data_IF_880346740465
#
_entry.id   IF_880346740465
#
_cell.length_a   1.000
_cell.length_b   1.000
_cell.length_c   1.000
_cell.angle_alpha   90.00
_cell.angle_beta   90.00
_cell.angle_gamma   90.00
#
_symmetry.space_group_name_H-M   'P 1'
#
loop_
_entity.id
_entity.type
_entity.pdbx_description
1 polymer ?
#
# COMPACT_ATOMS: atom_id res chain seq x y z
N UNK A 1 -18.31 4.61 -8.40
CA UNK A 1 -17.48 4.50 -9.55
C UNK A 1 -17.17 5.78 -10.36
N UNK A 2 -16.06 6.20 -11.12
CA UNK A 2 -16.34 7.16 -12.30
C UNK A 2 -16.36 6.00 -12.86
N UNK A 3 -16.80 6.45 -14.36
CA UNK A 3 -16.55 6.01 -15.59
C UNK A 3 -15.45 5.92 -16.70
N UNK A 4 -14.79 6.59 -16.47
CA UNK A 4 -13.50 7.00 -17.10
C UNK A 4 -12.52 6.03 -16.24
N UNK A 5 -12.39 5.25 -15.09
CA UNK A 5 -11.92 4.52 -15.07
C UNK A 5 -11.99 3.01 -15.65
N UNK A 6 -12.67 2.40 -16.65
CA UNK A 6 -13.39 1.47 -17.19
C UNK A 6 -11.86 1.47 -18.22
N UNK A 7 -11.67 3.17 -19.12
CA UNK A 7 -10.04 2.85 -19.42
C UNK A 7 -9.06 2.60 -18.92
N UNK A 8 -8.82 2.86 -17.68
CA UNK A 8 -8.07 2.54 -17.25
C UNK A 8 -7.27 1.34 -16.02
N UNK A 9 -8.09 0.38 -16.59
CA UNK A 9 -8.13 -0.79 -15.74
C UNK A 9 -8.18 -2.28 -17.02
N UNK A 10 -7.88 -3.09 -16.58
CA UNK A 10 -7.64 -4.33 -17.70
C UNK A 10 -8.21 -5.47 -16.44
N UNK A 11 -8.68 -6.64 -17.50
CA UNK A 11 -9.02 -7.98 -16.83
C UNK A 11 -7.16 -8.27 -16.09
N UNK A 12 -7.14 -8.97 -14.81
CA UNK A 12 -6.07 -9.79 -14.09
C UNK A 12 -6.14 -10.74 -14.68
N UNK A 13 -7.00 -11.56 -15.27
CA UNK A 13 -6.57 -12.60 -15.78
C UNK A 13 -6.11 -13.05 -17.34
N UNK A 14 -6.42 -12.05 -18.20
CA UNK A 14 -6.32 -11.92 -19.59
C UNK A 14 -5.69 -10.68 -20.14
N UNK A 15 -5.85 -9.43 -19.46
CA UNK A 15 -5.33 -8.62 -19.96
C UNK A 15 -6.70 -7.72 -21.15
N UNK A 16 -8.04 -8.66 -20.75
CA UNK A 16 -8.93 -7.98 -21.79
C UNK A 16 -9.46 -6.30 -21.20
N UNK A 17 -10.29 -6.46 -22.13
CA UNK A 17 -11.21 -4.98 -21.75
C UNK A 17 -12.33 -5.30 -20.41
N UNK A 18 -13.12 -4.32 -20.08
CA UNK A 18 -14.12 -4.47 -19.36
C UNK A 18 -15.53 -3.94 -20.02
N UNK A 19 -16.76 -4.63 -19.71
CA UNK A 19 -17.65 -4.05 -20.07
C UNK A 19 -18.17 -4.04 -19.18
N UNK A 20 -19.65 -2.85 -18.68
CA UNK A 20 -20.11 -2.79 -17.69
C UNK A 20 -21.39 -3.19 -18.20
N UNK A 21 -21.84 -4.28 -16.91
CA UNK A 21 -23.01 -5.25 -17.16
C UNK A 21 -24.15 -4.59 -16.03
N UNK A 22 -25.62 -5.11 -15.69
CA UNK A 22 -26.22 -4.48 -14.92
C UNK A 22 -25.96 -3.27 -14.19
N UNK A 23 -25.40 -2.00 -14.69
CA UNK A 23 -25.01 -1.28 -14.12
C UNK A 23 -25.69 0.02 -13.60
N UNK A 24 -25.76 0.16 -12.61
CA UNK A 24 -26.99 1.42 -12.26
C UNK A 24 -26.08 2.49 -11.32
N UNK A 25 -26.41 3.89 -12.50
CA UNK A 25 -25.88 5.25 -12.11
C UNK A 25 -26.29 5.92 -11.44
N UNK A 26 -26.35 6.78 -10.59
CA UNK A 26 -26.65 7.80 -9.45
C UNK A 26 -25.84 9.23 -10.06
N UNK A 27 -26.14 10.19 -10.06
CA UNK A 27 -25.19 11.43 -10.13
C UNK A 27 -24.06 11.35 -11.32
N UNK A 28 -23.56 10.56 -12.15
CA UNK A 28 -22.93 10.20 -13.48
C UNK A 28 -22.15 9.50 -12.70
N UNK A 29 -21.86 8.88 -11.68
CA UNK A 29 -21.35 7.34 -11.09
C UNK A 29 -21.85 6.30 -10.89
N UNK A 30 -21.05 5.05 -11.36
CA UNK A 30 -21.33 3.79 -11.24
C UNK A 30 -21.71 3.62 -9.75
N UNK A 31 -22.91 3.22 -8.86
CA UNK A 31 -22.96 3.18 -8.06
C UNK A 31 -22.96 1.43 -7.69
N UNK A 32 -23.81 0.74 -8.72
CA UNK A 32 -23.69 -1.06 -8.66
C UNK A 32 -23.39 -1.51 -9.82
N UNK A 33 -23.31 -2.67 -10.12
CA UNK A 33 -23.51 -3.78 -11.30
C UNK A 33 -21.90 -4.32 -11.13
N UNK A 34 -21.60 -4.58 -12.49
CA UNK A 34 -20.21 -5.68 -12.61
C UNK A 34 -19.64 -5.47 -13.80
N UNK A 35 -17.79 -5.50 -13.63
CA UNK A 35 -17.24 -5.31 -14.75
C UNK A 35 -17.01 -6.72 -14.92
N UNK A 36 -17.30 -7.09 -16.39
CA UNK A 36 -17.34 -8.29 -17.27
C UNK A 36 -16.32 -8.19 -18.35
N UNK A 37 -15.39 -8.95 -18.15
CA UNK A 37 -13.91 -9.44 -18.91
C UNK A 37 -14.60 -9.73 -20.70
N UNK A 38 -14.53 -8.97 -21.82
CA UNK A 38 -15.17 -9.23 -22.89
C UNK A 38 -14.24 -10.57 -23.59
N UNK A 39 -12.87 -10.46 -23.03
CA UNK A 39 -12.27 -11.42 -23.84
C UNK A 39 -12.03 -13.26 -23.17
N UNK A 40 -12.50 -12.97 -21.60
CA UNK A 40 -12.56 -14.67 -20.81
C UNK A 40 -13.79 -13.95 -19.90
N UNK A 41 -14.77 -13.74 -20.01
CA UNK A 41 -16.28 -13.37 -19.39
C UNK A 41 -15.90 -13.66 -17.81
N UNK A 42 -14.22 -13.17 -17.15
CA UNK A 42 -14.35 -12.98 -15.50
C UNK A 42 -14.99 -11.97 -15.56
N UNK A 43 -15.71 -11.55 -13.91
CA UNK A 43 -16.96 -11.05 -13.96
C UNK A 43 -16.57 -10.55 -12.24
N UNK A 44 -16.54 -9.62 -12.20
CA UNK A 44 -16.38 -8.50 -10.76
C UNK A 44 -17.20 -7.41 -10.69
N UNK A 45 -17.68 -7.99 -9.02
CA UNK A 45 -18.87 -6.86 -9.24
C UNK A 45 -18.49 -5.47 -9.03
N UNK A 46 -18.93 -4.21 -8.95
CA UNK A 46 -18.61 -2.73 -7.99
C UNK A 46 -19.61 -2.90 -7.41
N UNK A 47 -19.55 -2.83 -5.81
CA UNK A 47 -20.23 -2.66 -4.84
C UNK A 47 -20.27 -0.51 -3.99
N UNK A 48 -20.99 -0.37 -3.95
CA UNK A 48 -21.20 0.93 -3.32
C UNK A 48 -20.38 1.94 -4.64
N UNK A 49 -19.78 1.46 -5.65
CA UNK A 49 -19.36 2.38 -6.28
C UNK A 49 -17.82 2.00 -6.30
N UNK A 50 -17.22 1.58 -5.44
CA UNK A 50 -16.25 0.36 -5.35
C UNK A 50 -15.71 -0.88 -6.19
N UNK A 51 -14.97 -0.71 -7.07
CA UNK A 51 -14.54 -1.92 -8.15
C UNK A 51 -13.93 -2.81 -6.99
N UNK A 52 -14.72 -4.26 -6.82
CA UNK A 52 -13.76 -5.41 -6.33
C UNK A 52 -13.87 -5.97 -7.29
N UNK A 53 -12.03 -6.60 -7.55
CA UNK A 53 -11.69 -7.02 -8.51
C UNK A 53 -10.29 -8.25 -7.44
N UNK A 54 -11.44 -9.15 -6.92
CA UNK A 54 -10.58 -9.71 -6.03
C UNK A 54 -10.37 -10.94 -6.44
N UNK A 55 -10.16 -12.10 -6.55
CA UNK A 55 -10.09 -13.58 -6.39
C UNK A 55 -10.42 -14.27 -5.17
N UNK A 56 -11.71 -15.49 -4.82
CA UNK A 56 -11.24 -16.28 -3.78
C UNK A 56 -9.89 -17.19 -3.54
N UNK A 57 -9.22 -16.73 -2.45
CA UNK A 57 -7.93 -17.31 -2.40
C UNK A 57 -7.62 -17.29 -0.48
N UNK A 58 -8.26 -18.37 -0.30
CA UNK A 58 -8.66 -18.55 1.17
C UNK A 58 -7.07 -18.16 2.07
N UNK A 59 -6.13 -18.27 1.71
CA UNK A 59 -4.35 -17.93 2.17
C UNK A 59 -4.36 -16.67 2.06
N UNK A 60 -5.50 -15.41 1.07
CA UNK A 60 -4.73 -14.21 1.21
C UNK A 60 -5.94 -13.59 1.76
N UNK A 61 -7.28 -14.14 1.98
CA UNK A 61 -8.30 -13.89 3.06
C UNK A 61 -8.15 -13.18 4.31
N UNK A 62 -6.70 -13.97 5.41
CA UNK A 62 -6.37 -13.57 6.59
C UNK A 62 -5.29 -12.43 6.31
N UNK A 63 -4.93 -12.20 5.12
CA UNK A 63 -3.84 -10.78 5.56
C UNK A 63 -4.60 -9.43 5.27
N UNK A 64 -5.38 -9.99 3.82
CA UNK A 64 -6.56 -9.02 3.75
C UNK A 64 -7.30 -8.05 5.57
N UNK A 65 -8.36 -9.61 5.78
CA UNK A 65 -8.39 -9.20 7.30
C UNK A 65 -7.91 -8.36 8.45
N UNK A 66 -6.40 -9.17 8.23
CA UNK A 66 -5.55 -8.10 9.18
C UNK A 66 -5.01 -6.82 8.79
N UNK A 67 -5.14 -6.22 7.54
CA UNK A 67 -4.24 -4.93 7.42
C UNK A 67 -5.75 -4.42 7.27
N UNK A 68 -7.22 -4.75 6.73
CA UNK A 68 -8.89 -4.13 6.70
C UNK A 68 -8.75 -3.69 8.76
N UNK A 69 -8.54 -4.39 9.44
CA UNK A 69 -8.71 -4.01 10.61
C UNK A 69 -7.96 -3.05 11.32
N UNK A 70 -6.05 -2.95 11.03
CA UNK A 70 -5.11 -2.18 11.00
C UNK A 70 -5.51 -0.70 10.81
N UNK A 71 -6.01 -0.65 9.75
CA UNK A 71 -6.38 0.54 9.37
C UNK A 71 -7.75 1.29 9.53
N UNK A 72 -8.71 0.47 10.16
CA UNK A 72 -10.03 1.11 10.92
C UNK A 72 -9.52 1.07 12.33
N UNK A 73 -8.31 0.62 12.73
CA UNK A 73 -7.78 1.04 14.13
C UNK A 73 -7.39 2.28 13.92
N UNK A 74 -6.28 2.46 12.84
CA UNK A 74 -5.69 3.56 12.52
C UNK A 74 -6.93 4.85 12.63
N UNK A 75 -7.96 5.16 11.48
CA UNK A 75 -8.85 6.15 11.08
C UNK A 75 -9.22 5.83 12.09
N UNK A 76 -9.97 5.21 13.42
CA UNK A 76 -10.52 5.10 14.63
C UNK A 76 -9.90 5.54 15.58
N UNK A 77 -8.25 6.57 15.58
CA UNK A 77 -7.50 7.07 16.35
C UNK A 77 -7.28 6.55 17.69
N UNK A 78 -7.90 5.29 17.76
CA UNK A 78 -6.97 3.80 18.85
C UNK A 78 -5.71 4.34 19.52
N UNK A 79 -4.75 5.00 18.71
CA UNK A 79 -3.38 4.62 19.04
C UNK A 79 -2.78 6.46 19.13
N UNK A 80 -3.88 7.16 18.87
CA UNK A 80 -3.05 8.14 19.92
C UNK A 80 -2.56 9.22 18.30
N UNK A 81 -2.82 8.55 17.62
CA UNK A 81 -1.31 8.89 16.20
C UNK A 81 -1.99 9.94 15.52
N UNK A 82 -1.48 11.72 15.65
CA UNK A 82 -0.97 12.03 14.55
C UNK A 82 -0.13 11.47 13.42
N UNK A 83 -0.04 10.26 13.71
CA UNK A 83 1.37 9.79 12.80
C UNK A 83 0.55 8.37 12.06
N UNK A 84 0.87 7.60 11.11
CA UNK A 84 0.91 6.47 10.50
C UNK A 84 1.79 6.04 10.34
N UNK A 85 2.06 4.59 11.21
CA UNK A 85 3.25 3.75 10.96
C UNK A 85 4.64 5.10 11.61
N UNK A 86 4.29 5.60 12.45
CA UNK A 86 5.55 6.72 12.83
C UNK A 86 5.82 7.83 12.35
N UNK A 87 4.91 8.12 11.03
CA UNK A 87 5.08 9.23 9.71
C UNK A 87 3.70 10.39 10.35
N UNK A 88 4.59 11.55 10.56
CA UNK A 88 3.01 12.34 10.19
C UNK A 88 2.54 12.54 8.71
N UNK A 89 1.56 13.30 8.82
CA UNK A 89 0.82 13.57 7.87
C UNK A 89 1.28 13.94 6.16
N UNK A 90 1.94 15.05 6.82
CA UNK A 90 2.97 15.97 5.98
C UNK A 90 4.13 15.29 5.19
N UNK A 91 4.54 14.60 6.34
CA UNK A 91 5.94 13.90 6.16
C UNK A 91 5.50 12.83 4.74
N UNK A 92 4.58 12.28 5.01
CA UNK A 92 4.22 11.22 3.41
C UNK A 92 4.24 12.21 2.32
N UNK A 93 3.11 13.62 2.02
CA UNK A 93 3.43 14.21 0.51
C UNK A 93 4.93 14.51 0.37
N UNK A 94 5.86 14.91 1.59
CA UNK A 94 7.29 15.42 1.37
C UNK A 94 7.85 14.38 0.95
N UNK A 95 7.70 13.00 1.71
CA UNK A 95 8.93 11.84 1.51
C UNK A 95 8.19 11.29 0.01
N UNK A 96 6.96 11.59 -0.76
CA UNK A 96 6.70 11.20 -2.33
C UNK A 96 7.10 11.98 -2.88
N UNK A 97 7.42 13.74 -2.73
CA UNK A 97 7.80 14.69 -3.41
C UNK A 97 9.72 14.54 -3.61
N UNK A 98 10.30 14.24 -2.25
CA UNK A 98 11.19 13.44 -2.60
C UNK A 98 12.04 12.48 -3.27
N UNK A 99 11.23 11.47 -3.01
CA UNK A 99 11.38 10.38 -4.00
C UNK A 99 11.14 10.55 -4.99
N UNK A 100 10.24 10.98 -5.85
CA UNK A 100 10.36 11.45 -7.47
C UNK A 100 10.89 12.17 -8.01
N UNK A 101 11.77 13.77 -6.93
CA UNK A 101 12.43 14.47 -6.97
C UNK A 101 10.79 15.47 -7.89
N UNK A 102 10.08 16.10 -7.58
CA UNK A 102 9.13 16.55 -7.78
C UNK A 102 9.34 17.84 -7.17
N UNK A 103 9.34 19.34 -7.79
CA UNK A 103 9.91 20.61 -7.42
C UNK A 103 8.47 20.90 -6.66
N UNK A 104 7.71 21.22 -7.75
CA UNK A 104 6.16 21.08 -7.47
C UNK A 104 5.37 20.34 -7.67
N UNK A 105 3.91 20.12 -7.60
CA UNK A 105 3.00 19.32 -7.99
C UNK A 105 2.49 20.18 -8.84
N UNK A 106 2.30 20.95 -9.39
CA UNK A 106 1.70 21.83 -10.74
C UNK A 106 2.33 20.76 -11.87
N UNK A 107 3.85 20.42 -11.45
CA UNK A 107 4.60 19.84 -12.23
C UNK A 107 3.70 18.72 -13.37
N UNK A 108 3.06 17.76 -11.61
CA UNK A 108 2.23 16.81 -12.20
C UNK A 108 0.84 16.38 -13.03
N UNK A 109 0.76 17.52 -13.75
CA UNK A 109 -0.69 18.07 -14.60
C UNK A 109 -0.63 16.90 -15.53
N UNK A 110 -1.75 16.11 -15.82
CA UNK A 110 -1.98 14.92 -16.55
C UNK A 110 -1.12 14.10 -16.81
N UNK A 111 -0.51 13.52 -15.29
CA UNK A 111 0.40 12.72 -14.85
C UNK A 111 -1.07 11.92 -14.61
N UNK A 112 -0.45 10.26 -14.88
CA UNK A 112 -1.56 8.79 -14.13
C UNK A 112 -0.40 8.31 -13.08
N UNK A 113 -0.61 8.80 -11.66
CA UNK A 113 -0.04 8.13 -10.86
C UNK A 113 -0.67 7.19 -9.82
N UNK A 114 -0.23 5.78 -9.47
CA UNK A 114 0.01 4.68 -8.45
C UNK A 114 0.23 4.94 -7.35
N UNK A 115 -1.14 4.82 -6.62
CA UNK A 115 -0.35 4.79 -4.88
C UNK A 115 -1.06 2.86 -4.56
N UNK A 116 0.25 2.14 -4.93
CA UNK A 116 -0.27 0.67 -4.76
C UNK A 116 0.05 -0.18 -3.32
N UNK A 117 -0.63 -0.19 -2.41
CA UNK A 117 -1.21 -0.42 -1.67
C UNK A 117 -1.72 1.11 -0.58
N UNK A 118 -3.16 1.51 -1.25
CA UNK A 118 -3.10 2.49 -0.71
C UNK A 118 -3.79 2.91 0.56
N UNK A 119 -3.82 1.67 1.19
CA UNK A 119 -4.17 1.52 2.42
C UNK A 119 -5.99 2.07 2.89
N UNK A 120 -5.90 3.16 3.82
CA UNK A 120 -7.38 4.25 4.01
C UNK A 120 -7.44 5.10 3.28
N UNK A 121 -6.37 5.42 2.30
CA UNK A 121 -6.29 6.61 1.20
C UNK A 121 -5.41 7.78 1.60
N UNK A 122 -5.58 8.41 2.61
CA UNK A 122 -4.90 8.96 3.23
C UNK A 122 -3.73 9.96 2.13
N UNK A 123 -2.33 9.18 1.90
CA UNK A 123 -1.54 9.55 1.07
C UNK A 123 -1.78 9.70 -0.31
N UNK A 124 -2.83 8.99 -0.99
CA UNK A 124 -3.78 8.96 -2.22
C UNK A 124 -4.67 10.43 -2.28
N UNK A 125 -5.72 10.87 -1.44
CA UNK A 125 -6.14 11.64 -0.83
C UNK A 125 -5.31 13.39 -0.84
N UNK A 126 -3.88 12.86 -0.32
CA UNK A 126 -3.97 14.36 -0.23
C UNK A 126 -2.92 14.59 -1.99
N UNK A 127 -2.04 13.42 -2.38
CA UNK A 127 -1.53 13.81 -3.28
C UNK A 127 -2.26 14.10 -4.15
N UNK A 128 -3.85 13.61 -4.34
CA UNK A 128 -4.59 14.34 -5.30
C UNK A 128 -5.00 15.29 -5.27
N UNK A 129 -4.97 16.12 -3.75
CA UNK A 129 -5.33 17.35 -3.37
C UNK A 129 -4.17 18.35 -3.73
N UNK A 130 -2.81 18.16 -3.55
CA UNK A 130 -1.72 18.53 -4.25
C UNK A 130 -1.29 18.80 -5.33
N UNK A 131 -2.22 17.46 -6.30
CA UNK A 131 -1.63 17.99 -7.59
C UNK A 131 -3.07 17.27 -8.08
N UNK A 132 -4.29 18.91 -8.29
CA UNK A 132 -5.23 18.80 -8.83
C UNK A 132 -5.40 18.01 -10.22
N UNK A 133 -4.78 18.61 -10.98
CA UNK A 133 -4.31 18.21 -12.56
C UNK A 133 -4.08 17.32 -12.98
N UNK A 134 -3.69 15.74 -12.03
CA UNK A 134 -3.70 14.95 -12.29
C UNK A 134 -4.37 14.01 -12.11
N UNK A 135 -4.32 12.52 -12.42
CA UNK A 135 -5.07 11.22 -11.97
C UNK A 135 -4.47 10.83 -11.10
N UNK A 136 -5.28 9.91 -10.00
CA UNK A 136 -4.38 9.24 -8.85
C UNK A 136 -5.37 8.12 -8.69
N UNK A 137 -4.70 7.19 -9.03
CA UNK A 137 -5.64 5.97 -8.54
C UNK A 137 -4.83 4.53 -7.40
N UNK A 138 -5.77 4.61 -6.39
CA UNK A 138 -5.55 3.81 -5.20
C UNK A 138 -5.67 2.37 -5.70
N UNK A 139 -4.64 1.63 -5.04
CA UNK A 139 -5.20 0.41 -5.30
C UNK A 139 -4.26 -0.28 -3.55
N UNK A 140 -5.49 -1.01 -2.93
CA UNK A 140 -5.35 -1.89 -2.41
C UNK A 140 -6.35 -2.77 -1.85
N UNK A 141 -5.45 -4.00 -1.18
CA UNK A 141 -6.38 -5.74 -1.52
C UNK A 141 -6.74 -5.63 -0.07
N UNK A 142 -6.86 -5.06 0.81
CA UNK A 142 -7.72 -5.35 2.22
C UNK A 142 -9.08 -4.93 2.07
N UNK A 143 -10.03 -4.88 2.69
CA UNK A 143 -11.41 -3.91 3.33
C UNK A 143 -10.81 -2.01 3.70
N UNK A 144 -9.71 -2.17 3.79
CA UNK A 144 -9.51 -0.61 3.90
C UNK A 144 -9.30 0.34 2.69
N UNK A 145 -9.85 -0.38 1.49
CA UNK A 145 -10.15 0.11 0.00
C UNK A 145 -11.31 0.36 0.08
N UNK A 146 -12.04 0.43 1.14
CA UNK A 146 -13.52 0.92 1.49
C UNK A 146 -13.40 2.18 1.97
N UNK A 147 -12.68 2.21 3.13
CA UNK A 147 -11.81 3.67 3.71
C UNK A 147 -10.99 4.65 2.86
N UNK A 148 -10.53 4.25 1.88
CA UNK A 148 -10.01 4.85 0.90
C UNK A 148 -10.95 5.10 0.11
N UNK A 149 -11.87 4.81 -0.65
CA UNK A 149 -13.05 5.28 -1.49
C UNK A 149 -14.30 6.52 -0.75
N UNK A 150 -14.42 6.14 0.39
CA UNK A 150 -15.09 7.06 1.54
C UNK A 150 -14.18 8.04 1.41
N UNK A 151 -13.20 8.26 1.53
CA UNK A 151 -12.25 9.54 1.79
C UNK A 151 -12.02 10.18 0.38
N UNK A 152 -11.83 9.34 -0.24
CA UNK A 152 -11.48 10.28 -1.76
C UNK A 152 -12.65 10.16 -2.72
N UNK A 153 -13.77 9.63 -2.28
CA UNK A 153 -15.28 9.66 -3.23
C UNK A 153 -15.40 11.43 -3.76
N UNK A 154 -15.31 12.36 -2.74
CA UNK A 154 -15.61 13.76 -3.35
C UNK A 154 -14.40 14.59 -4.14
N UNK A 155 -13.17 13.65 -4.43
CA UNK A 155 -12.18 14.25 -5.03
C UNK A 155 -12.39 13.78 -6.59
N UNK A 156 -12.48 14.29 -7.72
CA UNK A 156 -12.89 14.27 -8.94
C UNK A 156 -11.45 13.46 -9.80
N UNK A 157 -10.53 13.68 -9.49
CA UNK A 157 -9.28 13.09 -10.13
C UNK A 157 -8.94 11.72 -9.33
N UNK A 158 -9.82 10.95 -8.07
CA UNK A 158 -9.32 10.07 -7.62
C UNK A 158 -10.13 8.69 -8.66
N UNK A 159 -9.57 7.78 -8.49
CA UNK A 159 -9.99 6.52 -8.20
C UNK A 159 -9.58 4.88 -7.42
N UNK A 160 -9.95 4.45 -6.86
CA UNK A 160 -10.25 3.41 -5.42
C UNK A 160 -10.55 1.83 -6.41
N UNK A 161 -9.60 1.30 -5.88
CA UNK A 161 -9.83 -0.52 -6.40
C UNK A 161 -9.45 -1.39 -5.78
N UNK A 162 -10.19 -1.95 -5.46
CA UNK A 162 -10.30 -3.04 -4.51
C UNK A 162 -9.46 -4.51 -5.04
N UNK A 163 -7.97 -4.75 -5.16
CA UNK A 163 -7.40 -5.70 -5.78
C UNK A 163 -6.16 -5.75 -5.74
N UNK A 164 -5.69 -7.39 -5.87
CA UNK A 164 -4.27 -7.80 -5.63
C UNK A 164 -3.29 -7.30 -6.28
N UNK A 165 -2.05 -6.62 -5.88
CA UNK A 165 -1.36 -6.39 -6.50
C UNK A 165 -0.40 -7.11 -6.97
N UNK A 166 -0.67 -8.34 -7.09
CA UNK A 166 0.23 -9.95 -7.22
C UNK A 166 -0.25 -9.73 -9.34
N UNK A 167 -1.48 -9.56 -9.23
CA UNK A 167 -2.09 -9.49 -10.40
C UNK A 167 -2.82 -8.25 -10.86
N UNK A 168 -2.38 -7.11 -10.22
CA UNK A 168 -3.10 -5.60 -10.81
C UNK A 168 -3.93 -5.71 -11.83
N UNK A 169 -5.76 -5.09 -11.35
CA UNK A 169 -5.85 -5.03 -13.34
C UNK A 169 -5.72 -3.71 -13.72
N UNK A 170 -4.66 -3.72 -14.14
CA UNK A 170 -4.05 -2.12 -14.36
C UNK A 170 -3.04 -2.38 -16.22
N UNK A 171 -3.63 -1.31 -16.61
CA UNK A 171 -2.92 -1.64 -18.21
C UNK A 171 -1.40 -1.30 -17.85
N UNK A 172 -0.64 -1.75 -18.97
CA UNK A 172 0.69 -1.61 -19.15
C UNK A 172 0.98 -0.59 -19.68
N UNK A 173 1.93 -0.09 -19.13
CA UNK A 173 2.73 1.42 -19.76
C UNK A 173 1.93 2.67 -19.50
N UNK A 174 0.75 2.56 -18.24
CA UNK A 174 -0.27 3.61 -17.99
C UNK A 174 0.12 4.63 -16.98
N UNK A 175 1.05 4.47 -15.97
CA UNK A 175 1.54 5.36 -15.24
C UNK A 175 2.53 6.00 -15.09
N UNK A 176 2.35 7.20 -15.18
CA UNK A 176 3.72 8.22 -15.03
C UNK A 176 5.10 7.58 -13.37
N UNK A 177 3.87 7.91 -12.62
CA UNK A 177 4.46 7.84 -11.20
C UNK A 177 3.59 6.20 -10.74
N UNK A 178 4.69 5.43 -10.04
CA UNK A 178 4.32 4.45 -9.36
C UNK A 178 4.56 4.17 -7.96
N UNK A 179 3.96 4.31 -6.90
CA UNK A 179 3.69 4.24 -5.26
C UNK A 179 3.90 3.36 -4.46
N UNK A 180 4.70 2.59 -3.90
CA UNK A 180 4.26 1.34 -3.52
C UNK A 180 5.35 1.19 -2.12
N UNK A 181 4.33 1.69 -0.57
CA UNK A 181 5.33 2.22 0.67
C UNK A 181 4.71 1.10 1.95
N UNK A 182 5.36 0.23 2.35
CA UNK A 182 5.09 -0.83 3.35
C UNK A 182 4.48 -1.74 2.75
N UNK A 183 4.21 -2.09 1.23
CA UNK A 183 3.34 -3.25 1.18
C UNK A 183 3.40 -4.54 0.23
N UNK A 184 4.42 -4.20 -0.93
CA UNK A 184 4.79 -5.73 -1.67
C UNK A 184 5.40 -7.01 -0.64
N UNK A 185 6.09 -6.38 0.42
CA UNK A 185 7.01 -7.24 1.36
C UNK A 185 5.97 -8.08 1.96
N UNK A 186 4.49 -8.26 2.02
CA UNK A 186 3.45 -9.00 2.93
C UNK A 186 2.50 -9.67 1.98
N UNK A 187 3.01 -9.51 0.22
CA UNK A 187 2.87 -10.50 -0.48
C UNK A 187 3.28 -11.60 -0.50
N UNK A 188 2.27 -13.13 -0.79
CA UNK A 188 3.04 -14.53 -1.06
C UNK A 188 4.65 -14.36 -1.63
N UNK A 189 4.48 -13.43 -2.39
CA UNK A 189 5.87 -13.38 -3.16
C UNK A 189 5.94 -11.48 -3.49
N UNK A 190 7.05 -10.86 -3.23
CA UNK A 190 7.56 -10.36 -3.27
C UNK A 190 8.43 -9.64 -4.57
N UNK A 191 8.98 -9.93 -4.72
CA UNK A 191 9.74 -10.61 -6.52
C UNK A 191 8.42 -10.24 -7.60
N UNK A 192 7.20 -11.40 -7.39
CA UNK A 192 6.13 -11.50 -8.50
C UNK A 192 5.71 -10.38 -8.34
N UNK A 193 5.20 -9.80 -7.24
CA UNK A 193 4.49 -8.41 -7.07
C UNK A 193 4.83 -7.25 -7.63
N UNK A 194 6.90 -7.19 -7.44
CA UNK A 194 6.99 -6.17 -7.87
C UNK A 194 7.42 -6.02 -9.72
N UNK A 195 7.67 -7.81 -10.22
CA UNK A 195 7.33 -7.93 -11.50
C UNK A 195 6.30 -7.30 -12.17
N UNK A 196 4.90 -7.58 -11.10
CA UNK A 196 3.79 -7.12 -11.79
C UNK A 196 3.16 -5.27 -11.98
N UNK A 197 3.85 -4.81 -10.81
CA UNK A 197 3.91 -3.36 -11.33
C UNK A 197 4.92 -2.97 -12.34
N UNK A 198 6.14 -3.07 -12.71
CA UNK A 198 7.25 -2.99 -13.12
C UNK A 198 6.41 -3.17 -14.58
N UNK A 199 5.54 -3.50 -15.11
CA UNK A 199 5.62 -3.37 -16.92
C UNK A 199 4.44 -2.00 -16.73
N UNK A 200 3.77 -1.96 -15.44
CA UNK A 200 2.98 -0.39 -15.66
C UNK A 200 3.24 1.22 -16.13
N UNK A 201 4.61 0.93 -15.35
CA UNK A 201 5.23 2.02 -15.84
C UNK A 201 5.86 2.96 -17.14
N UNK A 202 5.55 3.89 -17.69
CA UNK A 202 5.14 4.35 -18.83
C UNK A 202 7.07 4.60 -19.04
N UNK A 203 7.57 4.74 -20.37
CA UNK A 203 8.93 4.91 -20.47
C UNK A 203 9.26 6.27 -19.68
N UNK A 204 10.33 6.33 -19.47
CA UNK A 204 10.78 7.42 -18.78
C UNK A 204 9.93 7.82 -17.71
N UNK A 205 9.03 7.23 -16.97
CA UNK A 205 8.36 7.03 -15.64
C UNK A 205 9.27 6.60 -14.43
N UNK A 206 8.76 6.79 -13.22
CA UNK A 206 9.34 6.26 -12.17
C UNK A 206 8.55 5.07 -11.07
N UNK A 207 8.90 4.60 -11.01
CA UNK A 207 8.81 2.95 -10.02
C UNK A 207 9.51 3.12 -8.58
N UNK A 208 8.77 3.96 -7.19
CA UNK A 208 9.40 3.80 -5.89
C UNK A 208 8.55 2.69 -4.95
N UNK A 209 9.69 2.02 -4.26
CA UNK A 209 9.20 1.18 -3.69
C UNK A 209 10.11 1.61 -2.08
N UNK A 210 9.48 0.67 -0.98
CA UNK A 210 9.93 0.65 0.93
C UNK A 210 9.33 -0.60 0.66
N UNK A 211 10.34 -1.71 1.32
CA UNK A 211 10.33 -2.63 1.65
C UNK A 211 11.48 -2.85 2.88
N UNK A 212 11.06 -4.04 3.44
CA UNK A 212 12.05 -4.22 4.64
C UNK A 212 13.31 -4.68 4.16
N UNK A 213 14.68 -4.40 5.11
CA UNK A 213 16.05 -4.66 4.75
C UNK A 213 16.15 -5.94 5.96
N UNK A 214 16.94 -7.04 5.21
CA UNK A 214 17.34 -8.31 6.06
C UNK A 214 18.58 -8.15 6.57
N UNK A 215 19.15 -6.54 6.42
CA UNK A 215 20.20 -6.19 7.10
C UNK A 215 19.79 -4.92 8.68
N UNK A 216 18.38 -4.85 8.97
CA UNK A 216 17.81 -4.03 9.72
C UNK A 216 17.63 -5.20 10.95
N UNK A 217 18.22 -4.69 12.03
CA UNK A 217 17.73 -5.64 13.56
C UNK A 217 16.84 -5.18 13.96
N UNK A 218 15.97 -5.72 14.44
CA UNK A 218 14.47 -4.88 15.19
C UNK A 218 13.79 -5.97 16.01
N UNK A 219 13.60 -5.78 17.65
CA UNK A 219 13.10 -6.30 18.50
C UNK A 219 11.51 -7.16 18.04
N UNK A 220 10.82 -6.04 17.08
CA UNK A 220 9.31 -6.63 16.52
C UNK A 220 9.83 -7.79 15.15
N UNK A 221 10.82 -7.61 14.60
CA UNK A 221 11.44 -8.60 13.71
C UNK A 221 12.37 -10.08 14.22
N UNK A 222 12.78 -9.59 15.07
CA UNK A 222 12.74 -10.87 16.15
C UNK A 222 12.00 -11.94 16.58
N UNK A 223 11.52 -11.36 17.48
CA UNK A 223 9.77 -12.11 17.80
C UNK A 223 8.91 -12.39 16.47
N UNK A 224 8.41 -11.91 15.41
CA UNK A 224 8.26 -12.24 14.05
C UNK A 224 8.84 -13.60 13.71
N UNK A 225 10.07 -13.32 13.35
CA UNK A 225 10.81 -14.79 13.73
C UNK A 225 10.71 -15.77 14.63
N UNK A 226 10.47 -15.73 15.93
CA UNK A 226 10.29 -16.80 16.68
C UNK A 226 8.69 -17.26 16.76
N UNK A 227 8.23 -15.93 16.71
CA UNK A 227 6.56 -16.26 17.12
C UNK A 227 5.67 -16.42 15.23
N UNK A 228 6.29 -17.51 14.45
CA UNK A 228 6.38 -17.61 13.13
C UNK A 228 4.74 -17.73 12.65
N UNK A 229 4.20 -18.03 13.47
CA UNK A 229 2.56 -18.43 13.34
C UNK A 229 2.05 -18.02 14.27
N UNK A 230 2.26 -16.92 14.42
CA UNK A 230 1.18 -15.71 15.85
C UNK A 230 0.11 -15.68 14.81
N UNK A 231 -0.17 -15.21 13.44
CA UNK A 231 -0.75 -14.63 12.49
C UNK A 231 -2.11 -15.69 12.41
N UNK A 232 -2.09 -16.98 12.90
CA UNK A 232 -2.79 -17.98 13.47
C UNK A 232 -4.19 -17.61 14.46
N UNK A 233 -3.24 -16.82 15.29
CA UNK A 233 -4.33 -16.81 16.07
C UNK A 233 -5.59 -16.22 16.04
N UNK A 234 -6.40 -16.66 16.58
CA UNK A 234 -7.59 -15.80 16.96
C UNK A 234 -7.23 -13.83 17.04
N UNK A 235 -8.10 -12.80 16.25
CA UNK A 235 -7.42 -11.35 16.78
C UNK A 235 -7.60 -10.98 18.29
N UNK A 236 -8.16 -11.13 18.52
CA UNK A 236 -8.49 -10.64 20.18
C UNK A 236 -7.14 -11.35 20.87
N UNK A 237 -6.42 -12.33 20.84
CA UNK A 237 -5.90 -13.36 21.54
C UNK A 237 -4.08 -12.73 20.86
N UNK A 238 -4.43 -12.37 19.49
CA UNK A 238 -3.15 -11.59 18.85
C UNK A 238 -2.80 -10.60 19.48
N UNK A 239 -3.72 -9.71 19.22
CA UNK A 239 -3.65 -8.42 20.17
C UNK A 239 -3.15 -8.28 21.31
N UNK A 240 -3.88 -9.07 22.65
CA UNK A 240 -3.34 -9.41 23.77
C UNK A 240 -2.29 -9.61 23.77
N UNK A 241 -1.49 -10.76 22.84
CA UNK A 241 0.29 -11.42 23.09
C UNK A 241 0.62 -9.75 22.34
N UNK A 242 0.61 -9.37 21.37
CA UNK A 242 1.27 -7.84 21.00
C UNK A 242 1.26 -6.91 22.00
N UNK A 243 0.68 -6.65 22.83
CA UNK A 243 0.37 -5.62 24.21
C UNK A 243 1.21 -6.61 25.34
N UNK A 244 1.37 -7.56 25.58
CA UNK A 244 2.36 -8.78 26.34
C UNK A 244 3.62 -8.44 26.09
N UNK A 245 3.80 -8.30 24.90
CA UNK A 245 5.34 -8.26 24.53
C UNK A 245 5.79 -6.57 24.16
N UNK A 246 4.88 -6.00 24.32
CA UNK A 246 5.32 -4.13 24.61
C UNK A 246 5.40 -4.20 25.66
N UNK A 247 5.11 -4.50 26.85
CA UNK A 247 5.20 -4.29 28.55
C UNK A 247 7.02 -4.19 28.61
N UNK A 248 7.80 -5.16 28.83
CA UNK A 248 9.29 -5.12 28.79
C UNK A 248 9.96 -4.22 27.59
N UNK A 249 9.94 -4.06 26.17
CA UNK A 249 10.37 -3.50 25.88
C UNK A 249 10.19 -1.81 25.85
N UNK A 250 8.71 -1.58 26.33
CA UNK A 250 8.33 -0.10 26.86
C UNK A 250 9.36 0.86 27.82
N UNK A 251 9.08 -0.23 29.10
CA UNK A 251 9.93 -0.52 30.26
C UNK A 251 11.57 -0.21 29.70
N UNK A 252 11.76 -0.89 29.28
CA UNK A 252 13.18 -0.51 28.41
C UNK A 252 12.94 0.44 27.55
N UNK A 253 12.38 1.15 27.14
CA UNK A 253 12.31 2.44 26.00
C UNK A 253 12.19 3.78 27.35
N UNK A 254 11.61 3.73 28.26
CA UNK A 254 11.39 4.42 28.98
C UNK A 254 13.05 4.42 29.93
N UNK A 255 13.26 3.75 30.69
CA UNK A 255 14.80 3.65 31.14
C UNK A 255 15.83 4.08 30.12
N UNK A 256 14.96 3.84 29.08
CA UNK A 256 16.51 4.59 28.40
C UNK A 256 16.04 6.22 27.82
N UNK A 257 14.95 6.67 27.95
CA UNK A 257 15.13 7.76 27.64
C UNK A 257 14.92 9.01 29.14
N UNK A 258 15.10 8.11 30.28
CA UNK A 258 15.38 8.29 31.71
C UNK A 258 16.70 9.03 31.82
N UNK A 259 17.43 7.61 31.15
CA UNK A 259 18.59 8.03 31.12
C UNK A 259 19.38 9.20 29.64
N UNK A 260 18.02 9.52 29.49
CA UNK A 260 18.34 10.96 27.85
C UNK A 260 19.46 10.20 27.00
N UNK A 261 19.10 8.86 26.47
CA UNK A 261 19.82 7.82 25.79
C UNK A 261 18.90 7.56 24.24
N UNK A 262 18.15 8.69 23.96
CA UNK A 262 17.33 8.86 23.30
C UNK A 262 16.20 9.79 23.54
N UNK A 263 16.05 10.62 22.46
CA UNK A 263 15.22 11.74 22.09
C UNK A 263 13.79 11.53 21.57
N UNK A 264 13.81 9.87 21.15
CA UNK A 264 12.01 9.24 20.86
C UNK A 264 11.45 9.33 21.65
N UNK A 265 10.15 9.67 22.46
CA UNK A 265 9.13 9.62 23.02
C UNK A 265 8.16 8.18 22.65
N UNK A 266 8.79 7.16 23.11
CA UNK A 266 7.44 5.73 23.35
C UNK A 266 6.43 5.67 23.92
N UNK A 267 5.62 5.31 23.20
CA UNK A 267 4.10 5.53 23.88
C UNK A 267 3.69 3.72 23.84
N UNK A 268 3.53 3.07 24.95
CA UNK A 268 2.89 2.27 25.49
C UNK A 268 2.24 1.02 24.11
N UNK A 269 1.28 2.19 23.22
CA UNK A 269 0.45 1.72 22.66
C UNK A 269 0.37 1.64 21.24
N UNK A 270 1.92 2.16 20.73
CA UNK A 270 2.77 2.29 19.94
C UNK A 270 3.30 1.07 19.76
N UNK A 271 3.97 0.40 20.82
CA UNK A 271 5.43 -0.48 20.66
C UNK A 271 4.26 -1.80 20.75
N UNK A 272 3.17 -1.40 21.20
CA UNK A 272 1.88 -2.40 21.37
C UNK A 272 1.78 -2.67 19.44
N UNK A 273 1.32 -1.96 18.71
CA UNK A 273 0.92 -2.34 17.43
C UNK A 273 2.25 -2.44 16.82
N UNK A 274 3.01 -1.87 16.82
CA UNK A 274 3.93 -2.34 16.01
C UNK A 274 4.39 -3.88 15.93
N UNK A 275 4.05 -4.51 17.63
CA UNK A 275 4.02 -6.12 17.54
C UNK A 275 2.92 -6.83 16.49
N UNK A 276 1.81 -6.07 16.80
CA UNK A 276 0.82 -6.34 16.37
C UNK A 276 0.74 -6.51 14.57
N UNK A 277 1.13 -5.36 14.04
CA UNK A 277 1.95 -4.93 12.76
C UNK A 277 2.77 -6.13 12.17
N UNK A 278 3.74 -6.21 12.97
CA UNK A 278 4.50 -7.69 12.51
C UNK A 278 4.32 -8.71 12.21
N UNK A 279 2.86 -9.18 13.70
CA UNK A 279 2.55 -10.58 14.29
C UNK A 279 1.40 -11.03 13.26
N UNK A 280 0.89 -9.92 12.81
CA UNK A 280 -0.50 -10.41 11.93
C UNK A 280 -0.96 -10.71 10.30
N UNK A 281 0.62 -10.36 10.08
CA UNK A 281 0.59 -10.38 8.76
C UNK A 281 0.67 -12.26 8.30
N UNK A 282 0.32 -12.76 7.27
CA UNK A 282 0.74 -13.98 7.49
C UNK A 282 2.52 -13.71 6.39
N UNK A 283 2.02 -12.97 5.66
CA UNK A 283 3.46 -12.91 4.90
C UNK A 283 4.22 -11.66 5.27
N UNK A 284 5.75 -12.04 5.33
CA UNK A 284 6.59 -10.83 5.79
C UNK A 284 7.89 -11.39 5.21
N UNK A 285 8.20 -10.63 4.49
CA UNK A 285 9.98 -10.59 3.81
C UNK A 285 10.66 -9.56 3.80
N UNK A 286 12.05 -10.10 3.76
CA UNK A 286 13.00 -9.24 3.93
C UNK A 286 14.17 -9.26 3.00
N UNK A 287 14.48 -8.08 2.09
CA UNK A 287 15.64 -8.22 1.19
C UNK A 287 16.50 -7.71 1.31
N UNK A 288 17.59 -7.84 0.30
CA UNK A 288 18.76 -7.05 0.39
C UNK A 288 18.71 -6.04 -0.56
N UNK A 289 19.70 -4.91 -0.36
CA UNK A 289 19.67 -3.99 -1.34
C UNK A 289 20.27 -4.36 -3.04
N UNK A 290 21.03 -5.36 -2.96
CA UNK A 290 21.54 -5.95 -4.49
C UNK A 290 20.49 -6.68 -5.25
N UNK A 291 19.66 -7.61 -3.73
CA UNK A 291 18.80 -8.51 -4.94
C UNK A 291 17.57 -7.13 -5.47
N UNK A 292 16.96 -6.63 -4.17
CA UNK A 292 15.95 -5.63 -5.04
C UNK A 292 15.98 -4.72 -6.18
N UNK A 293 18.08 -3.95 -6.10
CA UNK A 293 18.30 -3.50 -7.46
C UNK A 293 18.67 -4.72 -8.91
N UNK A 294 18.61 -5.52 -8.42
CA UNK A 294 18.84 -6.74 -9.20
C UNK A 294 17.10 -6.75 -9.94
N UNK A 295 16.14 -6.43 -9.29
CA UNK A 295 14.56 -6.63 -9.72
C UNK A 295 13.94 -5.40 -10.83
N UNK A 296 14.69 -3.84 -10.23
CA UNK A 296 14.83 -3.00 -10.62
C UNK A 296 15.56 -3.16 -12.47
N UNK A 297 16.15 -3.55 -12.62
CA UNK A 297 17.57 -3.99 -13.76
C UNK A 297 16.91 -4.73 -14.35
N UNK A 298 16.69 -5.78 -13.97
CA UNK A 298 15.86 -6.58 -15.06
C UNK A 298 14.53 -6.26 -15.74
N UNK A 299 13.88 -5.50 -14.97
CA UNK A 299 12.86 -4.66 -15.56
C UNK A 299 12.82 -3.88 -16.18
N UNK A 300 14.31 -3.50 -17.05
CA UNK A 300 14.61 -1.87 -17.65
C UNK A 300 14.53 -0.48 -16.64
N UNK A 301 14.62 -0.69 -15.49
CA UNK A 301 14.86 0.03 -14.78
C UNK A 301 16.27 0.81 -14.48
N UNK A 302 17.16 2.23 -14.70
CA UNK A 302 18.28 3.05 -14.49
C UNK A 302 18.28 3.41 -13.18
N UNK A 303 19.03 4.76 -13.42
CA UNK A 303 19.02 5.63 -12.18
C UNK A 303 18.72 5.25 -11.24
N UNK A 304 18.95 4.20 -10.35
CA UNK A 304 18.26 4.21 -9.28
C UNK A 304 18.70 4.61 -8.06
N UNK A 305 17.93 5.66 -7.36
CA UNK A 305 18.25 6.35 -5.98
C UNK A 305 17.71 6.00 -4.36
N UNK A 306 18.67 4.99 -4.03
CA UNK A 306 18.05 4.72 -2.48
C UNK A 306 18.05 5.51 -1.42
N UNK A 307 17.22 5.77 -0.81
CA UNK A 307 17.01 6.82 0.19
C UNK A 307 18.09 6.57 1.54
N UNK A 308 18.63 7.30 2.29
CA UNK A 308 19.47 7.35 3.18
C UNK A 308 18.71 7.46 4.59
N UNK A 309 17.59 7.85 5.14
CA UNK A 309 16.33 8.79 5.59
C UNK A 309 15.80 7.51 6.49
N UNK A 310 15.59 6.43 5.78
CA UNK A 310 15.34 4.53 6.41
C UNK A 310 16.81 3.52 6.53
N UNK A 311 16.42 3.22 7.63
CA UNK A 311 17.39 1.78 7.86
C UNK A 311 16.77 0.82 6.53
N UNK A 312 15.53 1.00 6.03
CA UNK A 312 14.77 -0.05 5.27
C UNK A 312 14.88 0.08 3.82
N UNK A 313 14.90 -0.52 3.02
CA UNK A 313 14.63 -0.34 1.62
C UNK A 313 13.67 0.56 0.41
N UNK A 314 14.50 2.49 0.70
CA UNK A 314 12.99 3.17 -0.27
C UNK A 314 14.48 3.14 -1.02
N UNK A 315 13.90 2.64 -2.51
CA UNK A 315 14.67 3.27 -3.60
C UNK A 315 13.10 3.68 -4.68
N UNK A 316 13.80 4.55 -5.28
CA UNK A 316 13.16 4.90 -6.71
C UNK A 316 14.21 4.70 -7.91
N UNK A 317 13.44 3.94 -9.02
CA UNK A 317 13.94 3.97 -10.54
C UNK A 317 13.16 4.22 -11.72
N UNK A 318 13.88 4.58 -12.93
CA UNK A 318 13.48 5.20 -13.70
C UNK A 318 13.33 4.26 -15.37
N UNK A 319 12.17 3.97 -15.25
CA UNK A 319 11.80 3.41 -16.58
C UNK A 319 12.69 3.60 -17.77
N UNK A 320 13.50 3.01 -18.61
CA UNK A 320 14.36 3.32 -19.79
C UNK A 320 13.45 3.04 -20.68
#
# INVERSE_FOLDING_TARGET
>A
MKANLVGLICCPDCGGRFGLVNARVKEAEIVSGKLQCERCAASFPIEDGLPVILRSDARSDRTRKSFGKQWKMHDQKRFEQETIYGKKKEEGLRDFQQAFGIGEFASLRGCVILDAGCGSGVLTADIAKAAPGATVIGVDFSESARLADARCRELPNVHIIQADLSRPPLAARTFDLIWSEGVIHHTPDTARSFSSLAPLVKARGKLYIWIYSKEVRSPYRAARRILRKAYLLPQPALYALAWTLALPLHAANKMREAMRTTTIRHRLASTAYSFYDVLSPEFMHSHSRMEVAGWFRKHGYGGLRFSRETPDIAVCGTKE
#
